data_IF_173735190902
#
_entry.id   IF_173735190902
#
_cell.length_a   1.000
_cell.length_b   1.000
_cell.length_c   1.000
_cell.angle_alpha   90.00
_cell.angle_beta   90.00
_cell.angle_gamma   90.00
#
_symmetry.space_group_name_H-M   'P 1'
#
loop_
_entity.id
_entity.type
_entity.pdbx_description
1 polymer ?
#
# COMPACT_ATOMS: atom_id res chain seq x y z
N UNK A 1 -1.90 31.84 -18.82
CA UNK A 1 -1.06 30.91 -17.42
C UNK A 1 -1.79 29.00 -18.13
N UNK A 2 -1.52 28.55 -18.12
CA UNK A 2 -2.22 27.18 -18.44
C UNK A 2 -2.22 26.48 -16.86
N UNK A 3 -3.08 26.22 -16.26
CA UNK A 3 -3.34 25.22 -15.65
C UNK A 3 -2.64 24.20 -15.64
N UNK A 4 -1.48 23.07 -15.01
CA UNK A 4 -1.18 22.45 -15.33
C UNK A 4 -1.71 21.38 -14.30
N UNK A 5 -2.88 20.64 -14.36
CA UNK A 5 -3.30 20.03 -13.34
C UNK A 5 -2.89 18.71 -13.92
N UNK A 6 -1.68 18.64 -13.08
CA UNK A 6 -0.52 17.42 -12.88
C UNK A 6 -1.15 16.12 -11.89
N UNK A 7 -2.31 16.61 -10.90
CA UNK A 7 -2.59 15.26 -10.37
C UNK A 7 -4.78 15.14 -10.61
N UNK A 8 -5.21 14.38 -11.22
CA UNK A 8 -6.87 14.92 -10.81
C UNK A 8 -6.79 13.57 -10.00
N UNK A 9 -7.57 14.17 -8.26
CA UNK A 9 -8.14 13.45 -7.96
C UNK A 9 -9.28 12.92 -8.81
N UNK A 10 -9.37 11.42 -8.12
CA UNK A 10 -10.39 10.54 -8.52
C UNK A 10 -11.34 10.43 -7.56
N UNK A 11 -10.77 9.87 -6.70
CA UNK A 11 -11.74 9.51 -5.50
C UNK A 11 -11.01 10.27 -4.26
N UNK A 12 -11.90 10.63 -3.08
CA UNK A 12 -11.64 11.14 -1.53
C UNK A 12 -12.35 10.54 -0.92
N UNK A 13 -11.42 9.99 0.34
CA UNK A 13 -12.11 9.35 1.25
C UNK A 13 -11.49 9.61 2.59
N UNK A 14 -12.67 9.31 3.87
CA UNK A 14 -11.97 9.98 5.26
C UNK A 14 -11.77 8.65 5.62
N UNK A 15 -11.17 8.50 6.48
CA UNK A 15 -10.35 7.36 7.75
C UNK A 15 -10.22 7.99 8.78
N UNK A 16 -11.23 7.27 9.81
CA UNK A 16 -10.91 7.68 11.20
C UNK A 16 -9.93 6.57 12.02
N UNK A 17 -8.59 6.84 12.10
CA UNK A 17 -7.51 5.85 13.00
C UNK A 17 -7.50 6.94 14.29
N UNK A 18 -7.88 5.69 15.65
CA UNK A 18 -7.71 6.08 16.53
C UNK A 18 -8.72 7.08 16.99
N UNK A 19 -8.13 8.75 17.28
CA UNK A 19 -9.43 9.60 17.93
C UNK A 19 -9.09 10.66 16.25
N UNK A 20 -8.06 10.32 15.29
CA UNK A 20 -7.97 11.58 14.38
C UNK A 20 -8.68 10.96 13.07
N UNK A 21 -9.10 11.80 12.17
CA UNK A 21 -9.72 11.73 10.71
C UNK A 21 -8.55 12.54 9.91
N UNK A 22 -8.43 11.44 8.69
CA UNK A 22 -7.65 11.51 7.64
C UNK A 22 -8.14 11.08 6.12
N UNK A 23 -8.03 12.57 5.33
CA UNK A 23 -8.72 12.57 4.30
C UNK A 23 -7.90 11.69 3.55
N UNK A 24 -7.78 10.90 2.78
CA UNK A 24 -7.32 10.50 1.49
C UNK A 24 -7.77 10.85 -0.16
N UNK A 25 -6.78 11.50 -0.80
CA UNK A 25 -6.92 11.95 -1.82
C UNK A 25 -6.32 10.95 -3.20
N UNK A 26 -7.31 10.24 -3.87
CA UNK A 26 -6.88 8.79 -4.47
C UNK A 26 -6.72 9.74 -5.97
N UNK A 27 -5.51 9.29 -6.82
CA UNK A 27 -5.05 10.34 -8.04
C UNK A 27 -4.69 9.35 -8.80
N UNK A 28 -4.34 9.40 -10.17
CA UNK A 28 -3.62 8.32 -10.81
C UNK A 28 -2.50 8.24 -10.73
N UNK A 29 -1.52 9.05 -10.32
CA UNK A 29 -0.40 8.94 -10.04
C UNK A 29 0.18 8.12 -8.53
N UNK A 30 -0.23 7.98 -7.70
CA UNK A 30 -0.81 7.20 -6.04
C UNK A 30 -0.76 5.85 -6.81
N UNK A 31 -2.11 5.76 -7.61
CA UNK A 31 -2.40 4.44 -7.90
C UNK A 31 -1.07 3.67 -9.04
N UNK A 32 -0.55 4.63 -9.85
CA UNK A 32 0.24 4.05 -11.10
C UNK A 32 1.93 3.75 -10.26
N UNK A 33 2.14 4.72 -8.88
CA UNK A 33 3.63 4.39 -8.65
C UNK A 33 3.21 3.19 -7.29
N UNK A 34 2.21 2.70 -7.06
CA UNK A 34 1.42 1.88 -5.97
C UNK A 34 0.71 0.60 -6.67
N UNK A 35 0.90 0.55 -7.95
CA UNK A 35 1.06 -0.55 -9.15
C UNK A 35 0.79 -2.09 -8.21
N UNK A 36 1.98 -2.13 -7.58
CA UNK A 36 1.87 -3.77 -7.53
C UNK A 36 2.15 -3.32 -5.91
N UNK A 37 2.03 -2.85 -4.88
CA UNK A 37 2.13 -2.89 -3.50
C UNK A 37 1.55 -4.04 -2.88
N UNK A 38 0.31 -4.02 -3.01
CA UNK A 38 -0.38 -5.78 -2.66
C UNK A 38 0.58 -7.07 -2.85
N UNK A 39 0.95 -6.59 -4.56
CA UNK A 39 1.64 -8.03 -4.90
C UNK A 39 3.20 -8.26 -4.32
N UNK A 40 3.46 -7.19 -4.02
CA UNK A 40 5.01 -7.53 -2.90
C UNK A 40 4.70 -7.90 -1.75
N UNK A 41 3.82 -6.92 -1.13
CA UNK A 41 3.37 -7.33 0.40
C UNK A 41 3.00 -9.05 0.33
N UNK A 42 2.01 -9.12 -0.62
CA UNK A 42 1.92 -10.69 -0.08
C UNK A 42 2.93 -11.56 -1.05
N UNK A 43 4.01 -11.15 -1.73
CA UNK A 43 5.48 -11.99 -1.79
C UNK A 43 6.02 -12.08 -0.55
N UNK A 44 6.23 -10.93 0.04
CA UNK A 44 7.13 -10.58 1.38
C UNK A 44 6.43 -11.87 2.29
N UNK A 45 5.51 -12.04 2.38
CA UNK A 45 4.08 -12.98 3.49
C UNK A 45 4.69 -14.41 2.91
N UNK A 46 4.52 -14.59 1.96
CA UNK A 46 4.44 -15.69 1.13
C UNK A 46 5.80 -16.62 1.85
N UNK A 47 7.26 -15.11 1.20
CA UNK A 47 8.68 -15.71 1.88
C UNK A 47 8.90 -16.50 3.13
N UNK A 48 8.45 -15.12 4.10
CA UNK A 48 7.71 -15.41 5.54
C UNK A 48 7.54 -16.95 5.47
N UNK A 49 6.15 -17.04 4.64
CA UNK A 49 5.74 -18.52 5.46
C UNK A 49 6.63 -19.91 5.13
N UNK A 50 6.85 -19.75 3.72
CA UNK A 50 7.95 -21.27 2.98
C UNK A 50 9.22 -20.68 4.12
N UNK A 51 9.78 -19.91 4.92
CA UNK A 51 10.74 -20.02 5.45
C UNK A 51 10.72 -20.82 6.69
N UNK A 52 9.75 -20.88 7.56
CA UNK A 52 9.60 -21.96 8.41
C UNK A 52 9.25 -23.40 8.00
N UNK A 53 9.05 -23.75 6.89
CA UNK A 53 8.78 -25.10 6.22
C UNK A 53 9.79 -25.20 5.44
N UNK A 54 11.76 -24.66 5.59
CA UNK A 54 12.62 -24.75 4.46
C UNK A 54 13.55 -25.08 5.56
N UNK A 55 13.57 -26.78 5.88
CA UNK A 55 14.78 -28.33 6.42
C UNK A 55 16.06 -27.41 5.88
N UNK A 56 15.82 -26.72 4.77
CA UNK A 56 17.29 -26.57 4.41
C UNK A 56 18.32 -25.01 5.06
N UNK A 57 17.36 -24.62 5.51
CA UNK A 57 17.67 -23.36 6.46
C UNK A 57 18.06 -23.45 7.51
N UNK A 58 19.03 -22.58 7.72
CA UNK A 58 19.90 -22.31 9.25
C UNK A 58 18.79 -21.56 10.03
N UNK A 59 18.71 -21.17 11.34
CA UNK A 59 18.00 -20.81 12.23
C UNK A 59 18.20 -19.40 12.10
N UNK A 60 19.71 -18.90 12.31
CA UNK A 60 20.17 -17.23 11.78
C UNK A 60 19.87 -16.89 10.14
N UNK A 61 19.37 -17.74 9.43
CA UNK A 61 19.03 -17.27 7.68
C UNK A 61 17.69 -17.18 8.13
N UNK A 62 16.59 -18.14 8.60
CA UNK A 62 15.25 -17.65 8.84
C UNK A 62 15.45 -16.50 9.28
N UNK A 63 15.83 -16.27 10.39
CA UNK A 63 15.57 -14.82 11.38
C UNK A 63 15.97 -13.62 10.28
N UNK A 64 16.77 -13.69 9.71
CA UNK A 64 17.25 -12.66 8.83
C UNK A 64 16.15 -12.67 7.27
N UNK A 65 16.08 -13.53 7.32
CA UNK A 65 14.72 -13.28 5.67
C UNK A 65 13.96 -12.43 6.50
N UNK A 66 13.17 -13.00 7.85
CA UNK A 66 11.71 -12.90 8.20
C UNK A 66 12.20 -10.96 8.38
N UNK A 67 12.85 -11.02 9.25
CA UNK A 67 13.50 -9.50 9.76
C UNK A 67 13.60 -8.26 8.42
N UNK A 68 14.16 -9.11 7.46
CA UNK A 68 14.28 -8.00 6.53
C UNK A 68 13.27 -7.89 5.82
N UNK A 69 12.06 -9.29 5.81
CA UNK A 69 10.97 -8.83 4.81
C UNK A 69 10.11 -8.13 5.94
N UNK A 70 9.84 -7.96 6.87
CA UNK A 70 9.21 -7.19 7.86
C UNK A 70 9.68 -5.57 7.42
N UNK A 71 11.00 -5.89 7.88
CA UNK A 71 11.54 -4.31 7.36
C UNK A 71 11.03 -3.80 6.28
N UNK A 72 10.91 -4.32 4.84
CA UNK A 72 10.44 -4.42 3.39
C UNK A 72 8.95 -4.10 3.26
N UNK A 73 7.74 -4.93 4.57
CA UNK A 73 6.92 -4.34 4.42
C UNK A 73 6.49 -3.30 5.19
N UNK A 74 7.18 -3.09 6.00
CA UNK A 74 7.51 -1.25 6.66
C UNK A 74 7.46 -0.36 5.80
N UNK A 75 8.51 -0.26 4.94
CA UNK A 75 9.17 0.45 4.41
C UNK A 75 8.32 0.98 2.95
N UNK A 76 7.62 -0.20 2.60
CA UNK A 76 6.66 -0.03 0.88
C UNK A 76 5.53 0.40 2.10
N UNK A 77 4.81 0.60 3.24
CA UNK A 77 3.61 0.82 3.92
C UNK A 77 4.15 2.03 4.12
N UNK A 78 4.59 2.69 4.44
CA UNK A 78 5.10 4.11 5.08
C UNK A 78 5.15 4.71 3.44
N UNK A 79 6.23 4.55 2.40
CA UNK A 79 6.29 4.94 1.77
C UNK A 79 4.90 5.73 0.93
N UNK A 80 3.87 4.11 0.70
CA UNK A 80 2.59 4.73 0.59
C UNK A 80 1.77 5.40 0.98
N UNK A 81 1.63 5.43 2.87
CA UNK A 81 1.15 6.54 3.54
C UNK A 81 1.54 8.16 3.45
N UNK A 82 2.81 7.78 3.07
CA UNK A 82 3.43 9.20 2.87
C UNK A 82 2.91 10.17 1.48
N UNK A 83 2.70 9.11 0.74
CA UNK A 83 2.70 9.53 -0.98
C UNK A 83 0.89 10.17 -0.52
N UNK A 84 -0.02 8.74 0.14
CA UNK A 84 -1.47 8.97 -0.07
C UNK A 84 -1.93 10.55 1.14
N UNK A 85 -1.31 10.51 2.30
CA UNK A 85 -1.66 11.37 3.43
C UNK A 85 -0.82 12.73 3.48
N UNK A 86 0.51 12.21 3.12
CA UNK A 86 1.22 13.26 3.32
C UNK A 86 2.25 12.88 4.27
N UNK A 87 3.65 13.15 4.83
CA UNK A 87 4.15 12.64 5.94
C UNK A 87 4.09 12.58 7.18
N UNK A 88 3.44 14.09 7.59
CA UNK A 88 3.13 14.40 8.88
C UNK A 88 1.84 13.25 9.26
N UNK A 89 0.98 13.04 8.58
CA UNK A 89 -0.23 11.94 8.63
C UNK A 89 0.73 10.72 8.65
N UNK A 90 1.21 10.18 7.97
CA UNK A 90 2.25 8.68 8.38
C UNK A 90 3.14 8.71 9.26
N UNK A 91 3.51 9.57 9.48
CA UNK A 91 4.28 9.91 10.80
C UNK A 91 3.48 9.52 12.52
N UNK A 92 1.95 9.80 12.08
CA UNK A 92 1.34 10.08 12.87
C UNK A 92 0.49 8.77 13.40
N UNK A 93 0.02 8.17 12.25
CA UNK A 93 -0.21 7.16 12.06
C UNK A 93 1.06 5.86 12.54
N UNK A 94 2.07 5.73 12.00
CA UNK A 94 2.80 4.79 12.65
C UNK A 94 3.03 4.99 13.93
N UNK A 95 2.99 6.05 15.18
CA UNK A 95 2.98 6.20 15.52
C UNK A 95 1.88 5.34 17.04
N UNK A 96 0.52 5.79 16.10
CA UNK A 96 -0.31 4.87 16.90
C UNK A 96 -0.44 3.85 16.60
N UNK A 97 0.50 3.14 15.38
CA UNK A 97 0.53 1.77 15.37
C UNK A 97 1.73 1.44 16.29
N UNK A 98 2.35 1.84 17.18
CA UNK A 98 3.17 1.93 17.82
C UNK A 98 4.03 1.00 17.24
N UNK A 99 5.02 1.36 16.07
CA UNK A 99 5.51 0.98 14.80
C UNK A 99 5.56 -0.37 14.58
N UNK A 100 4.56 -1.32 15.09
CA UNK A 100 4.16 -2.66 14.65
C UNK A 100 3.70 -2.92 12.92
N UNK A 101 4.84 -3.11 12.67
CA UNK A 101 4.99 -3.47 11.15
C UNK A 101 3.85 -4.04 10.30
N UNK A 102 3.22 -5.23 11.20
CA UNK A 102 1.83 -5.53 10.91
C UNK A 102 0.46 -4.94 10.59
N UNK A 103 0.50 -4.36 11.91
CA UNK A 103 -0.79 -3.02 12.14
C UNK A 103 -0.48 -2.04 11.04
N UNK A 104 0.58 -1.37 10.58
CA UNK A 104 1.24 -0.26 9.43
C UNK A 104 0.47 -0.38 7.94
N UNK A 105 0.77 -2.07 8.42
CA UNK A 105 0.79 -2.67 6.48
C UNK A 105 -0.91 -2.88 6.46
N UNK A 106 -1.65 -3.80 7.44
CA UNK A 106 -3.16 -3.57 7.58
C UNK A 106 -3.86 -2.22 7.61
N UNK A 107 -3.10 -0.94 7.83
CA UNK A 107 -3.39 0.22 7.78
C UNK A 107 -3.60 0.48 5.96
N UNK A 108 -2.25 0.58 5.93
CA UNK A 108 -2.02 0.72 4.47
C UNK A 108 -2.68 0.18 3.47
N UNK A 109 -2.96 -1.28 3.53
CA UNK A 109 -4.08 -1.87 3.03
C UNK A 109 -5.25 -1.57 2.84
N UNK A 110 -5.71 -1.28 3.63
CA UNK A 110 -7.38 -1.03 4.00
C UNK A 110 -7.58 0.88 3.03
N UNK A 111 -6.71 1.39 3.44
CA UNK A 111 -6.49 2.60 2.38
C UNK A 111 -6.35 2.58 1.42
N UNK A 112 -5.45 1.23 0.55
CA UNK A 112 -5.39 1.40 -0.87
C UNK A 112 -6.45 0.60 -1.22
N UNK A 113 -6.88 -0.27 -0.31
CA UNK A 113 -8.21 -1.02 -1.26
C UNK A 113 -9.38 -0.55 -1.32
N UNK A 114 -9.67 0.83 -0.13
CA UNK A 114 -10.86 2.06 -0.58
C UNK A 114 -10.50 2.70 -1.85
N UNK A 115 -9.33 3.19 -2.09
CA UNK A 115 -8.99 3.29 -3.81
C UNK A 115 -9.49 2.85 -4.50
N UNK A 116 -9.70 1.49 -4.54
CA UNK A 116 -10.30 0.56 -5.81
C UNK A 116 -11.17 0.04 -5.68
N UNK A 117 -12.26 1.08 -5.13
CA UNK A 117 -13.59 0.76 -5.35
C UNK A 117 -14.29 0.27 -6.45
N UNK A 118 -15.13 -0.57 -5.91
CA UNK A 118 -15.66 -1.56 -6.89
C UNK A 118 -16.62 -1.01 -8.60
N UNK A 119 -16.92 0.16 -8.57
CA UNK A 119 -17.40 0.84 -9.72
C UNK A 119 -16.43 0.67 -10.66
N UNK A 120 -14.72 1.30 -10.34
CA UNK A 120 -13.90 1.52 -11.56
C UNK A 120 -13.57 -0.32 -11.17
N UNK A 121 -13.53 -1.11 -10.79
CA UNK A 121 -13.19 -2.62 -11.23
C UNK A 121 -14.38 -3.23 -12.22
N UNK A 122 -15.60 -2.80 -11.85
CA UNK A 122 -16.46 -3.26 -12.65
C UNK A 122 -16.01 -2.34 -14.28
N UNK A 123 -15.69 -1.05 -14.61
CA UNK A 123 -15.60 -0.27 -15.65
C UNK A 123 -14.19 -0.97 -16.47
N UNK A 124 -13.45 -1.25 -15.51
CA UNK A 124 -12.00 -1.43 -16.24
C UNK A 124 -11.43 -2.83 -16.10
N UNK A 125 -11.80 -3.71 -15.50
CA UNK A 125 -11.35 -5.20 -14.94
C UNK A 125 -10.77 -5.65 -13.91
N UNK A 126 -10.98 -6.47 -13.46
CA UNK A 126 -9.96 -7.07 -12.15
C UNK A 126 -8.43 -7.00 -12.47
N UNK A 127 -7.89 -6.78 -13.37
CA UNK A 127 -6.98 -6.78 -13.88
C UNK A 127 -6.24 -5.35 -14.02
N UNK A 128 -5.06 -4.59 -13.25
CA UNK A 128 -4.78 -3.47 -13.25
C UNK A 128 -3.69 -2.65 -15.20
N UNK A 129 -3.39 -4.07 -15.25
CA UNK A 129 -3.04 -3.79 -16.80
C UNK A 129 -4.17 -3.64 -17.69
N UNK A 130 -5.31 -4.28 -17.83
CA UNK A 130 -6.52 -4.24 -18.79
C UNK A 130 -7.22 -2.59 -18.33
N UNK A 131 -6.94 -2.25 -17.07
CA UNK A 131 -7.62 -1.04 -16.63
C UNK A 131 -6.94 0.14 -17.47
N UNK A 132 -5.46 -0.21 -17.66
CA UNK A 132 -4.56 1.25 -18.29
C UNK A 132 -4.78 1.13 -19.71
N UNK A 133 -5.05 -0.04 -20.30
CA UNK A 133 -5.21 -0.17 -21.88
C UNK A 133 -6.51 0.40 -22.68
N UNK A 134 -7.89 0.43 -21.80
CA UNK A 134 -8.67 1.05 -21.92
C UNK A 134 -8.61 2.30 -22.34
N UNK A 135 -7.80 3.24 -21.57
CA UNK A 135 -8.34 4.54 -21.83
C UNK A 135 -7.53 5.39 -23.03
N UNK A 136 -7.67 4.56 -24.04
CA UNK A 136 -6.73 5.24 -25.12
C UNK A 136 -7.38 4.26 -26.89
N UNK A 137 -8.85 4.61 -27.03
CA UNK A 137 -9.99 4.64 -28.00
C UNK A 137 -10.85 5.60 -27.61
#
# INVERSE_FOLDING_TARGET
>A
MAINITSLVIKSQDFTIGKKTYTVRYTSELDDQFSDMMLKIGKLLNDIQNTDYDEAMTLDEQRTLVRDAYSEMLKISKDYLIAALGQKAADEIVRYADNRTVTITKIAQAIFEAGQDNDLKQKYGTNRKERRGKGNN
#
